data_IF_327021135046
#
_entry.id   IF_327021135046
#
_cell.length_a   1.000
_cell.length_b   1.000
_cell.length_c   1.000
_cell.angle_alpha   90.00
_cell.angle_beta   90.00
_cell.angle_gamma   90.00
#
_symmetry.space_group_name_H-M   'P 1'
#
loop_
_entity.id
_entity.type
_entity.pdbx_description
1 polymer ?
#
# COMPACT_ATOMS: atom_id res chain seq x y z
N UNK A 1 2.47 -8.04 9.81
CA UNK A 1 3.08 -8.72 11.36
C UNK A 1 2.33 -9.63 12.18
N UNK A 2 1.21 -9.33 12.87
CA UNK A 2 0.71 -9.89 13.54
C UNK A 2 0.45 -11.35 12.78
N UNK A 3 0.54 -11.97 12.08
CA UNK A 3 0.08 -13.35 11.31
C UNK A 3 2.08 -13.77 10.76
N UNK A 4 2.90 -13.12 10.73
CA UNK A 4 4.04 -13.72 10.47
C UNK A 4 4.89 -13.63 12.05
N UNK A 5 4.42 -13.21 13.35
CA UNK A 5 4.46 -13.62 15.20
C UNK A 5 3.92 -14.76 14.69
N UNK A 6 2.46 -15.19 14.65
CA UNK A 6 1.80 -15.89 15.04
C UNK A 6 2.55 -17.28 14.13
N UNK A 7 2.73 -17.14 12.88
CA UNK A 7 3.39 -18.46 12.40
C UNK A 7 4.83 -18.38 12.90
N UNK A 8 5.75 -17.46 13.21
CA UNK A 8 6.62 -18.08 13.88
C UNK A 8 6.89 -18.35 15.25
N UNK A 9 5.80 -17.89 16.27
CA UNK A 9 5.36 -18.21 17.06
C UNK A 9 5.18 -20.13 17.40
N UNK A 10 4.34 -20.08 16.01
CA UNK A 10 3.82 -21.81 16.19
C UNK A 10 5.17 -22.90 15.41
N UNK A 11 6.19 -22.35 14.64
CA UNK A 11 7.04 -23.23 14.22
C UNK A 11 8.68 -23.26 15.53
N UNK A 12 8.61 -22.11 16.32
CA UNK A 12 9.28 -22.09 17.55
C UNK A 12 9.22 -22.80 18.79
N UNK A 13 8.12 -23.43 19.14
CA UNK A 13 7.12 -23.57 20.21
C UNK A 13 6.87 -25.03 20.00
N UNK A 14 7.86 -25.90 18.71
CA UNK A 14 7.50 -27.37 18.83
C UNK A 14 9.28 -27.60 18.53
N UNK A 15 8.92 -28.58 19.85
CA UNK A 15 10.45 -28.97 19.71
C UNK A 15 10.36 -30.32 18.56
N UNK A 16 11.53 -29.84 17.59
CA UNK A 16 11.41 -31.22 16.23
C UNK A 16 10.98 -30.54 15.12
N UNK A 17 10.98 -28.83 14.83
CA UNK A 17 10.71 -28.52 13.53
C UNK A 17 11.99 -27.68 13.61
N UNK A 18 13.11 -28.40 12.37
CA UNK A 18 14.09 -27.49 11.67
C UNK A 18 14.04 -26.49 11.33
N UNK A 19 14.23 -25.44 11.90
CA UNK A 19 14.03 -23.94 11.16
C UNK A 19 14.70 -23.78 10.39
N UNK A 20 15.76 -24.14 9.76
CA UNK A 20 16.50 -23.51 8.25
C UNK A 20 15.96 -23.81 7.24
N UNK A 21 15.10 -25.00 6.97
CA UNK A 21 14.19 -24.57 5.67
C UNK A 21 12.89 -23.81 5.83
N UNK A 22 12.75 -23.01 6.64
CA UNK A 22 11.80 -21.50 6.56
C UNK A 22 12.37 -20.52 6.36
N UNK A 23 13.97 -20.44 6.13
CA UNK A 23 14.62 -19.43 5.99
C UNK A 23 15.08 -19.91 4.60
N UNK A 24 13.99 -19.98 3.16
CA UNK A 24 14.26 -19.56 2.32
C UNK A 24 14.42 -18.54 1.62
N UNK A 25 13.89 -18.33 -0.17
CA UNK A 25 14.26 -17.89 -1.00
C UNK A 25 12.79 -16.69 -0.97
N UNK A 26 11.11 -17.75 -0.65
CA UNK A 26 9.97 -17.43 -0.82
C UNK A 26 10.04 -16.56 1.09
N UNK A 27 10.52 -16.63 1.79
CA UNK A 27 10.29 -15.80 3.52
C UNK A 27 11.30 -14.97 2.85
N UNK A 28 12.20 -14.81 2.54
CA UNK A 28 12.82 -13.45 2.12
C UNK A 28 12.19 -12.84 1.08
N UNK A 29 11.50 -13.20 -0.01
CA UNK A 29 10.28 -12.59 -0.41
C UNK A 29 9.58 -11.98 -0.16
N UNK A 30 8.51 -12.68 1.03
CA UNK A 30 7.55 -12.60 1.88
C UNK A 30 8.20 -11.29 2.98
N UNK A 31 9.29 -11.52 2.89
CA UNK A 31 9.55 -9.74 4.10
C UNK A 31 10.04 -8.97 3.37
N UNK A 32 10.36 -8.65 2.23
CA UNK A 32 10.91 -7.90 1.71
C UNK A 32 9.49 -6.90 1.15
N UNK A 33 8.01 -7.94 0.43
CA UNK A 33 6.67 -7.27 0.47
C UNK A 33 5.96 -6.90 1.74
N UNK A 34 6.26 -7.57 2.24
CA UNK A 34 5.53 -6.75 3.97
C UNK A 34 6.31 -5.20 3.77
N UNK A 35 7.21 -5.33 3.93
CA UNK A 35 7.84 -3.76 4.02
C UNK A 35 7.81 -2.88 3.42
N UNK A 36 7.78 -3.50 1.92
CA UNK A 36 7.34 -2.33 0.96
C UNK A 36 5.67 -1.76 1.29
N UNK A 37 4.92 -2.83 1.46
CA UNK A 37 3.91 -2.84 1.55
C UNK A 37 3.17 -1.78 2.92
N UNK A 38 4.52 -2.08 3.96
CA UNK A 38 3.76 -0.63 5.11
C UNK A 38 4.75 0.49 5.04
N UNK A 39 6.09 0.90 4.21
CA UNK A 39 6.44 1.88 3.77
C UNK A 39 5.68 2.35 2.70
N UNK A 40 4.94 2.05 2.11
CA UNK A 40 3.82 2.69 0.87
C UNK A 40 2.65 3.11 2.30
N UNK A 41 2.24 2.65 2.60
CA UNK A 41 1.07 2.44 3.56
C UNK A 41 1.72 3.89 5.21
N UNK A 42 2.63 3.94 5.18
CA UNK A 42 3.14 5.24 5.86
C UNK A 42 3.47 6.69 5.05
N UNK A 43 3.67 6.25 3.91
CA UNK A 43 3.51 7.21 3.51
C UNK A 43 2.70 7.83 3.33
N UNK A 44 1.05 7.66 2.85
CA UNK A 44 -0.14 7.57 2.54
C UNK A 44 -0.76 8.37 3.65
N UNK A 45 -0.35 7.71 4.36
CA UNK A 45 -0.99 8.18 6.17
C UNK A 45 -0.19 9.18 6.53
N UNK A 46 1.35 10.03 5.95
CA UNK A 46 1.66 11.07 6.27
C UNK A 46 1.11 11.95 5.25
N UNK A 47 1.26 11.78 3.65
CA UNK A 47 0.75 12.65 3.52
C UNK A 47 -1.25 12.81 2.99
N UNK A 48 -1.84 12.28 4.33
CA UNK A 48 -3.14 12.50 4.29
C UNK A 48 -3.07 13.74 5.34
N UNK A 49 -2.68 14.50 5.41
CA UNK A 49 -2.40 16.08 6.28
C UNK A 49 -3.81 16.66 5.10
N UNK A 50 -5.25 16.26 5.15
CA UNK A 50 -6.52 17.60 4.97
C UNK A 50 -6.36 18.67 5.25
N UNK A 51 -6.17 19.63 4.31
CA UNK A 51 -5.92 21.00 4.57
C UNK A 51 -7.95 21.15 4.53
N UNK A 52 -7.96 21.68 5.39
CA UNK A 52 -9.59 22.19 5.39
C UNK A 52 -9.70 23.15 4.64
N UNK A 53 -10.26 23.23 3.70
CA UNK A 53 -10.10 24.34 2.72
C UNK A 53 -10.38 25.89 3.15
N UNK A 54 -10.81 26.27 4.15
CA UNK A 54 -10.74 27.63 4.98
C UNK A 54 -9.62 27.69 5.69
N UNK A 55 -8.35 28.55 5.42
CA UNK A 55 -7.19 28.75 5.89
C UNK A 55 -7.64 29.89 7.25
N UNK A 56 -6.79 29.61 8.25
CA UNK A 56 -6.70 30.41 9.42
C UNK A 56 -6.56 31.59 9.13
N UNK A 57 -5.64 32.08 8.20
CA UNK A 57 -5.86 33.27 7.63
C UNK A 57 -6.69 34.31 6.96
N UNK A 58 -7.67 33.70 6.56
CA UNK A 58 -8.88 34.52 5.71
C UNK A 58 -9.74 34.74 7.16
N UNK A 59 -9.67 33.99 8.48
CA UNK A 59 -10.32 34.32 9.63
C UNK A 59 -9.34 35.67 10.21
N UNK A 60 -8.32 35.88 10.66
CA UNK A 60 -7.11 36.83 10.55
C UNK A 60 -7.21 37.88 9.95
N UNK A 61 -7.56 37.95 8.12
CA UNK A 61 -7.31 39.41 7.61
C UNK A 61 -9.03 39.63 7.41
N UNK A 62 -9.91 39.18 8.15
CA UNK A 62 -11.21 39.83 8.21
C UNK A 62 -11.16 40.21 9.92
N UNK A 63 -10.36 40.09 10.64
CA UNK A 63 -10.40 40.52 12.38
C UNK A 63 -9.67 41.61 12.27
N UNK A 64 -8.38 41.54 11.05
CA UNK A 64 -7.64 42.59 11.34
C UNK A 64 -8.25 43.79 9.96
N UNK A 65 -9.55 43.62 9.71
CA UNK A 65 -10.21 44.71 8.68
C UNK A 65 -9.32 44.45 7.01
N UNK A 66 -8.47 43.54 6.77
CA UNK A 66 -7.79 43.46 5.23
C UNK A 66 -8.98 43.56 4.37
N UNK A 67 -9.72 42.57 4.51
CA UNK A 67 -10.91 42.28 3.58
C UNK A 67 -12.25 43.42 4.10
N UNK A 68 -12.49 44.04 3.07
CA UNK A 68 -13.78 45.21 3.46
C UNK A 68 -14.83 45.16 3.22
N UNK A 69 -15.23 44.11 2.53
CA UNK A 69 -16.77 44.40 1.82
C UNK A 69 -16.88 42.11 1.29
N UNK A 70 -18.30 41.88 1.63
CA UNK A 70 -18.64 40.88 1.98
C UNK A 70 -18.67 39.75 0.08
N UNK A 71 -18.47 40.72 -0.50
CA UNK A 71 -17.82 40.27 -2.24
C UNK A 71 -16.16 39.69 -2.02
N UNK A 72 -15.82 40.73 -1.73
CA UNK A 72 -14.19 40.27 -1.90
C UNK A 72 -14.24 38.94 -0.59
N UNK A 73 -14.77 39.06 0.02
CA UNK A 73 -14.24 37.91 1.25
C UNK A 73 -15.10 36.13 0.84
N UNK A 74 -16.24 36.48 0.00
CA UNK A 74 -16.77 35.78 -0.84
C UNK A 74 -15.92 34.90 -2.19
N UNK A 75 -15.02 36.14 -2.40
CA UNK A 75 -14.31 35.84 -3.78
C UNK A 75 -13.12 35.19 -3.34
N UNK A 76 -12.48 35.24 -2.15
CA UNK A 76 -11.19 35.06 -1.64
C UNK A 76 -11.47 33.04 -1.15
N UNK A 77 -12.61 33.29 -0.13
CA UNK A 77 -13.11 31.75 0.38
C UNK A 77 -13.35 31.15 -1.13
N UNK A 78 -14.32 31.50 -2.18
CA UNK A 78 -14.55 30.94 -3.10
C UNK A 78 -13.42 29.88 -4.11
N UNK A 79 -12.37 31.40 -3.52
CA UNK A 79 -10.83 30.75 -4.73
C UNK A 79 -10.22 29.94 -3.61
N UNK A 80 -10.08 30.23 -2.70
CA UNK A 80 -9.91 28.76 -0.96
C UNK A 80 -10.45 27.81 -1.71
N UNK A 81 -11.51 27.42 -1.91
CA UNK A 81 -12.80 26.39 -2.54
C UNK A 81 -11.98 25.62 -3.17
N UNK A 82 -11.48 26.30 -3.96
CA UNK A 82 -10.80 25.53 -5.96
C UNK A 82 -10.08 25.10 -5.12
N UNK A 83 -8.96 25.90 -4.75
CA UNK A 83 -7.34 25.76 -4.51
C UNK A 83 -7.45 23.93 -3.46
N UNK A 84 -8.58 24.39 -3.08
CA UNK A 84 -8.58 22.94 -2.05
C UNK A 84 -9.50 21.68 -2.58
N UNK A 85 -10.11 21.78 -3.70
CA UNK A 85 -10.72 21.05 -4.37
C UNK A 85 -9.77 20.28 -5.22
N UNK A 86 -8.89 20.85 -5.85
CA UNK A 86 -8.37 20.96 -6.93
C UNK A 86 -6.66 19.64 -6.22
N UNK A 87 -6.48 20.51 -5.38
CA UNK A 87 -5.24 20.22 -4.14
C UNK A 87 -5.70 18.57 -3.70
N UNK A 88 -6.90 17.95 -3.32
CA UNK A 88 -7.46 17.00 -2.21
C UNK A 88 -7.65 16.03 -3.75
N UNK A 89 -8.56 16.40 -4.43
CA UNK A 89 -8.19 15.37 -5.61
C UNK A 89 -6.74 15.16 -6.38
N UNK A 90 -5.90 15.77 -6.74
CA UNK A 90 -4.43 15.52 -6.67
C UNK A 90 -4.23 14.30 -5.50
N UNK A 91 -4.14 14.85 -4.21
CA UNK A 91 -3.93 14.09 -3.37
C UNK A 91 -4.27 12.67 -3.28
N UNK A 92 -5.85 13.06 -3.01
CA UNK A 92 -6.90 11.31 -3.43
C UNK A 92 -5.88 10.74 -4.53
N UNK A 93 -5.87 11.17 -5.61
CA UNK A 93 -5.63 10.62 -7.36
C UNK A 93 -3.84 9.60 -6.20
N UNK A 94 -3.20 10.53 -5.80
CA UNK A 94 -1.59 10.01 -5.72
C UNK A 94 -1.84 8.83 -4.53
N UNK A 95 -2.69 9.13 -3.26
CA UNK A 95 -3.28 8.08 -2.35
C UNK A 95 -3.64 7.09 -2.94
N UNK A 96 -4.16 7.19 -3.85
CA UNK A 96 -5.23 5.59 -4.36
C UNK A 96 -3.87 5.35 -4.80
N UNK A 97 -3.02 5.38 -5.57
CA UNK A 97 -2.10 4.48 -6.18
C UNK A 97 -0.80 4.03 -5.35
N UNK A 98 -0.38 4.12 -4.11
CA UNK A 98 -0.09 4.15 -3.13
C UNK A 98 -0.81 3.37 -2.01
N UNK A 99 -1.70 3.26 -2.27
CA UNK A 99 -2.70 2.21 -1.22
C UNK A 99 -2.66 0.80 -2.08
N UNK A 100 -3.38 0.76 -3.42
CA UNK A 100 -3.10 -0.32 -4.20
C UNK A 100 -1.74 -0.52 -4.59
N UNK A 101 -0.51 -0.05 -4.40
CA UNK A 101 0.86 -0.88 -4.22
C UNK A 101 1.01 -1.36 -2.84
N UNK A 102 0.28 -0.96 -1.64
CA UNK A 102 0.42 -1.36 -0.54
C UNK A 102 0.01 -1.97 0.34
N UNK A 103 -1.52 -2.65 -0.90
CA UNK A 103 -2.44 -3.75 -0.60
C UNK A 103 -1.97 -4.98 -1.71
N UNK A 104 -1.35 -4.84 -2.47
CA UNK A 104 -0.72 -5.65 -3.99
C UNK A 104 0.39 -6.16 -3.22
N UNK A 105 1.41 -5.58 -2.45
CA UNK A 105 2.60 -6.20 -2.26
C UNK A 105 1.77 -6.68 -0.84
N UNK A 106 1.11 -6.51 -0.22
CA UNK A 106 0.66 -7.34 1.01
C UNK A 106 0.06 -8.31 0.37
N UNK A 107 -0.53 -9.07 -0.30
CA UNK A 107 -1.24 -9.83 -0.83
C UNK A 107 0.06 -10.91 -1.33
N UNK A 108 1.00 -9.99 -1.86
CA UNK A 108 2.69 -11.00 -2.62
C UNK A 108 2.53 -11.45 -1.14
N UNK A 109 3.07 -10.68 -0.24
CA UNK A 109 3.83 -11.02 1.15
C UNK A 109 2.92 -12.57 1.68
N UNK A 110 1.84 -12.36 1.65
CA UNK A 110 0.92 -13.54 2.39
C UNK A 110 1.28 -14.87 1.13
N UNK A 111 0.86 -14.86 0.19
CA UNK A 111 0.86 -15.78 -0.66
C UNK A 111 2.55 -16.57 -0.51
N UNK A 112 3.99 -15.13 -0.57
CA UNK A 112 5.19 -16.03 -0.61
C UNK A 112 5.41 -16.51 0.55
N UNK A 113 4.52 -16.10 2.12
CA UNK A 113 4.76 -16.99 3.58
C UNK A 113 3.95 -18.46 2.58
N UNK A 114 3.06 -18.29 3.06
CA UNK A 114 1.72 -19.52 2.17
C UNK A 114 2.85 -20.70 1.87
N UNK A 115 3.73 -19.99 0.46
CA UNK A 115 4.35 -20.90 -0.27
C UNK A 115 5.46 -21.49 0.00
N UNK A 116 6.36 -20.33 1.02
CA UNK A 116 7.83 -20.86 1.48
C UNK A 116 7.58 -21.41 2.89
N UNK A 117 5.93 -21.84 3.21
CA UNK A 117 5.57 -22.71 4.31
C UNK A 117 5.67 -23.95 4.13
N UNK A 118 4.41 -24.00 2.94
CA UNK A 118 4.01 -25.50 2.69
C UNK A 118 5.78 -26.01 1.77
N UNK A 119 6.29 -25.40 1.49
CA UNK A 119 7.79 -25.94 1.05
C UNK A 119 8.46 -26.24 2.12
N UNK A 120 8.73 -25.42 2.99
CA UNK A 120 9.62 -25.76 4.01
C UNK A 120 8.74 -27.40 5.48
N UNK A 121 7.66 -27.19 5.16
CA UNK A 121 6.61 -28.25 6.05
C UNK A 121 6.95 -29.36 5.57
N UNK A 122 6.88 -29.59 4.13
CA UNK A 122 7.51 -30.64 3.37
C UNK A 122 8.29 -31.12 3.35
N UNK A 123 9.54 -30.81 3.63
CA UNK A 123 10.47 -31.17 3.59
C UNK A 123 11.36 -31.44 2.35
N UNK A 124 10.85 -31.01 1.12
CA UNK A 124 11.61 -30.93 -0.33
C UNK A 124 12.66 -29.71 -0.32
N UNK A 125 14.16 -30.57 -0.20
CA UNK A 125 15.35 -30.78 -0.11
C UNK A 125 15.75 -29.72 -1.34
N UNK A 126 15.25 -29.94 -2.80
CA UNK A 126 15.64 -30.14 -4.05
C UNK A 126 15.26 -28.55 -4.43
N UNK A 127 16.47 -27.74 -4.20
CA UNK A 127 17.09 -26.10 -4.77
C UNK A 127 15.83 -26.01 -5.73
N UNK A 128 16.65 -26.72 -6.81
CA UNK A 128 16.01 -26.70 -8.19
C UNK A 128 14.77 -26.17 -8.34
N UNK A 129 14.22 -26.76 -7.64
CA UNK A 129 12.12 -26.64 -7.58
C UNK A 129 11.58 -25.86 -7.12
N UNK A 130 12.44 -25.43 -5.45
CA UNK A 130 11.98 -24.32 -4.62
C UNK A 130 12.25 -23.12 -5.62
N UNK A 131 13.71 -23.28 -6.00
CA UNK A 131 13.60 -21.49 -7.16
C UNK A 131 13.06 -21.51 -8.40
N UNK A 132 12.61 -22.72 -9.34
CA UNK A 132 11.39 -22.47 -10.43
C UNK A 132 10.05 -22.41 -9.88
N UNK A 133 9.81 -22.97 -8.64
CA UNK A 133 8.58 -22.90 -8.16
C UNK A 133 8.46 -21.14 -7.94
N UNK A 134 9.28 -20.74 -6.82
CA UNK A 134 9.41 -19.09 -6.72
C UNK A 134 9.42 -18.53 -8.05
N UNK A 135 10.18 -18.53 -9.22
CA UNK A 135 9.95 -17.85 -10.21
C UNK A 135 8.93 -18.00 -10.75
N UNK A 136 7.87 -18.91 -10.83
CA UNK A 136 6.70 -19.27 -11.61
C UNK A 136 5.83 -18.64 -10.43
N UNK A 137 5.42 -18.42 -9.58
CA UNK A 137 4.59 -18.04 -8.58
C UNK A 137 4.88 -16.40 -8.84
N UNK A 138 6.61 -15.90 -8.70
CA UNK A 138 6.67 -14.89 -8.75
C UNK A 138 6.17 -13.72 -10.20
N UNK A 139 6.20 -14.17 -11.20
CA UNK A 139 6.02 -14.53 -12.68
C UNK A 139 4.16 -13.82 -12.38
N UNK A 140 3.42 -14.78 -12.12
CA UNK A 140 1.83 -14.79 -11.94
C UNK A 140 1.71 -13.83 -11.05
N UNK A 141 2.31 -13.21 -9.89
CA UNK A 141 2.18 -12.28 -9.03
C UNK A 141 2.12 -11.21 -9.82
N UNK A 142 3.17 -10.94 -10.19
CA UNK A 142 3.77 -9.58 -11.23
C UNK A 142 2.70 -9.44 -12.04
N UNK A 143 2.05 -10.50 -13.36
CA UNK A 143 1.07 -10.19 -13.96
C UNK A 143 -0.39 -10.24 -13.79
N UNK A 144 -0.53 -10.49 -12.30
CA UNK A 144 -2.14 -10.26 -11.35
C UNK A 144 -1.56 -8.69 -10.89
N UNK A 145 -0.33 -8.06 -10.44
CA UNK A 145 -0.48 -6.59 -10.14
C UNK A 145 -0.10 -5.73 -11.09
N UNK A 146 -0.01 -6.27 -12.38
CA UNK A 146 0.19 -5.29 -13.68
C UNK A 146 -1.38 -5.72 -14.13
N UNK A 147 -2.72 -6.93 -13.72
CA UNK A 147 -3.56 -6.50 -14.15
C UNK A 147 -4.53 -5.56 -13.24
N UNK A 148 -4.35 -5.78 -12.01
CA UNK A 148 -4.67 -4.25 -11.20
C UNK A 148 -4.20 -3.23 -11.41
N UNK A 149 -3.02 -2.79 -11.80
CA UNK A 149 -2.83 -1.66 -11.86
C UNK A 149 -3.54 -0.53 -13.26
N UNK A 150 -3.68 -2.04 -14.31
CA UNK A 150 -4.54 -1.57 -15.50
C UNK A 150 -6.40 -1.40 -15.11
N UNK A 151 -6.70 -2.18 -14.02
CA UNK A 151 -7.84 -2.18 -13.63
C UNK A 151 -8.91 -1.14 -14.23
N UNK A 152 -8.38 -0.42 -13.80
CA UNK A 152 -8.99 1.49 -14.50
C UNK A 152 -9.43 1.61 -15.67
N UNK A 153 -8.34 1.17 -16.34
CA UNK A 153 -8.37 1.46 -18.13
C UNK A 153 -9.00 -0.02 -18.68
N UNK A 154 -9.07 -0.82 -18.04
CA UNK A 154 -10.16 -2.00 -18.49
C UNK A 154 -11.64 -1.81 -18.41
N UNK A 155 -11.89 -1.51 -16.63
CA UNK A 155 -13.19 -1.20 -17.10
C UNK A 155 -13.69 -0.06 -17.90
N UNK A 156 -12.66 1.19 -18.04
CA UNK A 156 -13.57 2.25 -18.43
C UNK A 156 -13.96 1.63 -20.24
N UNK A 157 -13.17 0.68 -20.58
CA UNK A 157 -12.94 0.54 -21.99
C UNK A 157 -14.33 -0.79 -22.22
N UNK A 158 -14.58 -1.51 -20.90
CA UNK A 158 -15.53 -2.00 -20.86
C UNK A 158 -17.05 -1.12 -20.94
N UNK A 159 -17.45 -0.02 -20.33
CA UNK A 159 -18.54 0.26 -20.31
C UNK A 159 -19.25 1.87 -21.30
N UNK A 160 -17.73 1.73 -22.10
CA UNK A 160 -18.26 2.16 -23.35
C UNK A 160 -18.85 1.44 -24.65
#
# INVERSE_FOLDING_TARGET
MGVLLTALTIILNRDGIEVAPFFNIWSYGCLFFLVLSTFFASITYTSSSYDLGVSPKIIEDVEEGEIDSSEEFNDEVTELYKEWIVHNRNMGDFNSYLITIAIASAFNGIVLLLGGGALGLSGYENEGIIYLTFLVTSSILIFLDWVIWNADSFYARISD
#
